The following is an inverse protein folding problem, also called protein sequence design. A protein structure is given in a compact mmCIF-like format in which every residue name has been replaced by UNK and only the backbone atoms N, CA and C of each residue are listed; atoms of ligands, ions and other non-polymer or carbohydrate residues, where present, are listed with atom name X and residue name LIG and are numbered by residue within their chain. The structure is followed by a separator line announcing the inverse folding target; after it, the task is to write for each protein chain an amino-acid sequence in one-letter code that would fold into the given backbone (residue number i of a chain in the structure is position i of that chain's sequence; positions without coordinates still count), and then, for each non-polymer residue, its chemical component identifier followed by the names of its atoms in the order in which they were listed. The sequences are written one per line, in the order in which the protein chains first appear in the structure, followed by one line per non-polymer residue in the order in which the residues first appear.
data_IF_967029848537
#
_entry.id   IF_967029848537
#
_cell.length_a   1.000
_cell.length_b   1.000
_cell.length_c   1.000
_cell.angle_alpha   90.00
_cell.angle_beta   90.00
_cell.angle_gamma   90.00
#
_symmetry.space_group_name_H-M   'P 1'
#
loop_
_entity.id
_entity.type
_entity.pdbx_description
1 polymer ?
#
# COMPACT_ATOMS: atom_id res chain seq x y z
N UNK A 1 -12.20 7.17 19.59
CA UNK A 1 -11.95 6.29 20.41
C UNK A 1 -12.22 4.83 19.25
N UNK A 2 -13.14 4.93 18.39
CA UNK A 2 -13.39 3.81 17.57
C UNK A 2 -12.45 3.19 16.56
N UNK A 3 -12.15 4.88 15.53
CA UNK A 3 -11.03 5.40 14.90
C UNK A 3 -9.94 4.92 15.25
N UNK A 4 -9.16 5.35 16.22
CA UNK A 4 -7.71 4.38 16.77
C UNK A 4 -7.81 2.84 16.91
N UNK A 5 -8.74 2.42 17.06
CA UNK A 5 -8.86 1.00 17.18
C UNK A 5 -8.56 0.38 15.74
N UNK A 6 -9.41 1.30 14.92
CA UNK A 6 -9.36 0.54 13.45
C UNK A 6 -8.02 1.15 12.92
N UNK A 7 -7.57 1.97 13.39
CA UNK A 7 -6.33 2.30 12.67
C UNK A 7 -5.24 1.52 12.81
N UNK A 8 -5.22 1.35 14.41
CA UNK A 8 -4.32 0.06 15.17
C UNK A 8 -4.47 -1.13 14.35
N UNK A 9 -5.80 -1.80 14.35
CA UNK A 9 -5.96 -2.83 13.75
C UNK A 9 -5.65 -3.46 12.15
N UNK A 10 -6.04 -2.12 11.23
CA UNK A 10 -5.46 -2.32 10.50
C UNK A 10 -4.28 -2.01 9.82
N UNK A 11 -3.17 -1.41 10.48
CA UNK A 11 -1.60 -0.76 10.63
C UNK A 11 -1.10 -2.71 10.85
N UNK A 12 -2.33 -3.10 11.64
CA UNK A 12 -1.03 -4.25 12.36
C UNK A 12 -1.51 -5.29 11.03
N UNK A 13 -2.59 -5.25 10.34
CA UNK A 13 -2.97 -6.30 9.67
C UNK A 13 -2.23 -5.67 7.88
N UNK A 14 -1.82 -4.64 7.52
CA UNK A 14 -1.02 -3.97 6.69
C UNK A 14 0.49 -4.89 6.96
N UNK A 15 0.79 -4.86 8.10
CA UNK A 15 1.89 -5.11 8.58
C UNK A 15 2.43 -6.36 8.25
N UNK A 16 1.76 -7.19 8.75
CA UNK A 16 1.54 -8.52 8.39
C UNK A 16 1.63 -9.12 6.78
N UNK A 17 0.78 -8.35 6.40
CA UNK A 17 0.98 -8.57 4.84
C UNK A 17 2.36 -8.41 4.39
N UNK A 18 2.80 -7.52 4.36
CA UNK A 18 3.87 -6.47 4.30
C UNK A 18 5.16 -7.52 4.12
N UNK A 19 5.34 -8.00 5.61
CA UNK A 19 6.04 -9.04 6.41
C UNK A 19 6.32 -10.15 5.09
N UNK A 20 5.17 -10.28 4.43
CA UNK A 20 4.89 -11.70 3.87
C UNK A 20 6.09 -11.46 2.87
N UNK A 21 6.23 -10.24 1.51
CA UNK A 21 6.43 -9.95 0.99
C UNK A 21 7.91 -9.13 1.37
N UNK A 22 8.72 -9.46 2.22
CA UNK A 22 9.65 -8.24 2.70
C UNK A 22 9.96 -6.78 2.47
N UNK A 23 8.25 -6.07 2.55
CA UNK A 23 8.12 -4.34 2.10
C UNK A 23 8.38 -3.85 3.62
N UNK A 24 8.74 -2.83 3.32
CA UNK A 24 8.63 -1.80 4.76
C UNK A 24 7.54 -1.66 5.11
N UNK A 25 7.53 -1.79 6.42
CA UNK A 25 6.26 -1.87 7.49
C UNK A 25 5.82 -0.16 7.19
N UNK A 26 4.60 -0.32 8.28
CA UNK A 26 3.83 0.83 7.97
C UNK A 26 3.77 1.56 9.59
N UNK A 27 3.90 2.56 10.06
CA UNK A 27 4.31 3.16 10.79
C UNK A 27 2.74 4.22 10.73
N UNK A 28 2.94 4.94 10.07
CA UNK A 28 1.34 6.31 10.21
C UNK A 28 1.17 5.68 9.03
N UNK A 29 -0.26 5.31 8.64
CA UNK A 29 -0.96 4.86 7.39
C UNK A 29 -1.30 6.09 6.56
N UNK A 30 -1.36 7.26 7.14
CA UNK A 30 -1.64 8.26 6.24
C UNK A 30 -0.62 9.11 5.49
N UNK A 31 0.47 8.77 6.32
CA UNK A 31 1.55 9.35 5.99
C UNK A 31 2.44 8.24 5.21
N UNK A 32 2.03 6.51 5.51
CA UNK A 32 3.37 5.86 4.97
C UNK A 32 2.90 5.35 3.62
N UNK A 33 1.41 5.32 3.32
CA UNK A 33 0.33 5.23 2.08
C UNK A 33 0.24 6.27 0.93
N UNK A 34 0.87 7.11 1.70
CA UNK A 34 0.45 9.00 0.51
C UNK A 34 1.69 8.75 -0.84
N UNK A 35 2.24 7.54 -0.99
CA UNK A 35 3.09 7.94 -1.92
C UNK A 35 2.87 6.36 -2.90
N UNK A 36 2.01 5.79 -2.71
CA UNK A 36 1.21 4.53 -3.24
C UNK A 36 2.17 3.52 -3.43
N UNK A 37 3.87 4.00 -2.97
CA UNK A 37 4.69 2.45 -3.32
C UNK A 37 4.74 1.16 -2.16
N UNK A 38 4.07 1.08 -1.06
CA UNK A 38 3.71 0.40 0.11
C UNK A 38 2.22 0.17 -0.35
N UNK A 39 1.46 1.17 -0.76
CA UNK A 39 0.12 0.31 -1.42
C UNK A 39 0.09 -0.63 -2.54
N UNK A 40 1.00 -0.39 -3.51
CA UNK A 40 1.44 -1.79 -4.28
C UNK A 40 2.25 -2.89 -3.86
N UNK A 41 2.81 -2.59 -2.44
CA UNK A 41 3.57 -3.81 -1.99
C UNK A 41 2.16 -4.59 -1.17
N UNK A 42 1.29 -4.03 -0.86
CA UNK A 42 0.27 -4.91 0.20
C UNK A 42 -0.68 -5.32 -1.07
N UNK A 43 -0.61 -4.54 -2.46
CA UNK A 43 -1.48 -5.28 -3.77
C UNK A 43 -0.70 -6.84 -4.16
N UNK A 44 0.75 -6.22 -4.20
CA UNK A 44 1.54 -7.20 -4.72
C UNK A 44 1.53 -8.99 -3.74
N UNK A 45 1.46 -8.54 -2.68
CA UNK A 45 1.45 -9.22 -1.89
C UNK A 45 -0.28 -10.36 -1.60
N UNK A 46 -1.21 -9.33 -1.80
CA UNK A 46 -2.42 -9.57 -2.30
C UNK A 46 -3.25 -10.66 -3.42
N UNK A 47 -2.68 -9.88 -4.35
CA UNK A 47 -3.07 -10.31 -5.85
C UNK A 47 -2.01 -11.44 -6.39
N UNK A 48 -1.17 -11.70 -5.38
CA UNK A 48 0.11 -12.75 -5.82
C UNK A 48 1.09 -11.97 -6.85
N UNK A 49 0.85 -10.44 -7.62
CA UNK A 49 1.13 -10.60 -9.04
C UNK A 49 2.53 -9.29 -8.84
N UNK A 50 3.86 -9.41 -9.51
CA UNK A 50 4.59 -8.01 -9.28
C UNK A 50 4.06 -7.05 -10.09
N UNK A 51 4.06 -5.93 -9.01
CA UNK A 51 3.59 -4.36 -9.53
C UNK A 51 5.16 -3.82 -10.11
N UNK A 52 5.02 -3.06 -10.82
CA UNK A 52 5.74 -1.93 -11.11
C UNK A 52 5.58 -1.29 -10.35
N UNK A 53 6.65 -0.66 -10.00
CA UNK A 53 6.70 0.58 -9.16
C UNK A 53 7.68 1.62 -9.24
N UNK A 54 7.02 2.97 -9.11
CA UNK A 54 8.06 3.89 -10.15
C UNK A 54 8.76 4.64 -8.85
N UNK A 55 10.66 4.82 -9.35
CA UNK A 55 11.80 4.81 -8.44
C UNK A 55 11.96 6.61 -8.45
N UNK A 56 10.70 6.96 -7.58
CA UNK A 56 10.97 8.73 -8.13
C UNK A 56 10.54 9.47 -6.66
N UNK A 57 10.87 10.68 -6.42
CA UNK A 57 10.61 11.45 -5.41
C UNK A 57 9.56 12.53 -5.68
N UNK A 58 9.54 13.00 -6.72
CA UNK A 58 8.33 13.54 -7.61
C UNK A 58 7.08 13.18 -7.55
N UNK A 59 6.16 14.23 -7.47
CA UNK A 59 4.96 13.77 -6.99
C UNK A 59 4.26 13.17 -7.74
N UNK A 60 4.83 13.48 -9.48
CA UNK A 60 4.36 12.44 -10.24
C UNK A 60 4.34 10.97 -9.92
N UNK A 61 5.48 10.96 -10.07
CA UNK A 61 5.76 9.30 -9.55
C UNK A 61 4.80 8.82 -8.32
N UNK A 62 4.85 9.35 -7.30
CA UNK A 62 3.54 9.40 -6.20
C UNK A 62 2.40 9.03 -6.85
N UNK A 63 1.56 9.73 -7.46
CA UNK A 63 0.78 9.96 -8.33
C UNK A 63 0.27 8.49 -9.42
N UNK A 64 1.46 8.13 -10.05
CA UNK A 64 1.74 6.63 -11.11
C UNK A 64 1.26 5.40 -10.05
N UNK A 65 2.18 5.38 -8.54
CA UNK A 65 2.25 4.13 -8.27
C UNK A 65 0.56 4.51 -7.56
N UNK A 66 0.11 5.29 -7.00
CA UNK A 66 -1.31 5.41 -6.16
C UNK A 66 -2.37 4.82 -7.79
N UNK A 67 -1.77 5.39 -9.01
CA UNK A 67 -2.74 5.15 -9.91
C UNK A 67 -2.81 3.71 -10.50
N UNK A 68 -1.84 2.93 -10.43
CA UNK A 68 -1.53 2.08 -10.71
C UNK A 68 -1.98 0.85 -9.61
N UNK A 69 -2.04 1.41 -8.39
CA UNK A 69 -2.69 0.56 -7.27
C UNK A 69 -4.34 0.57 -7.71
N UNK A 70 -4.61 1.98 -7.74
CA UNK A 70 -6.42 2.17 -7.90
C UNK A 70 -6.68 1.27 -9.12
N UNK A 71 -5.70 1.22 -10.30
CA UNK A 71 -6.16 0.24 -11.38
C UNK A 71 -6.15 -1.38 -11.23
N UNK A 72 -5.35 -1.84 -10.14
CA UNK A 72 -5.47 -2.81 -9.48
C UNK A 72 -6.47 -3.54 -8.81
N UNK A 73 -6.88 -2.32 -8.01
CA UNK A 73 -7.99 -2.83 -7.15
C UNK A 73 -9.61 -2.60 -7.86
N UNK A 74 -9.14 -2.02 -8.98
CA UNK A 74 -10.18 -1.68 -9.77
C UNK A 74 -10.63 -3.35 -10.66
N UNK A 75 -9.60 -4.02 -11.18
CA UNK A 75 -9.67 -5.27 -11.59
C UNK A 75 -9.80 -5.86 -10.89
N UNK A 76 -9.43 -6.10 -9.47
CA UNK A 76 -9.77 -7.30 -8.89
C UNK A 76 -11.28 -6.98 -8.25
N UNK A 77 -11.90 -6.10 -8.66
CA UNK A 77 -13.46 -5.48 -8.15
C UNK A 77 -13.36 -5.28 -6.54
N UNK A 78 -12.52 -4.93 -6.47
CA UNK A 78 -12.45 -3.75 -4.83
C UNK A 78 -13.24 -2.46 -4.96
#
# INVERSE_FOLDING_TARGET
DREDVQKKTFTKWINSQLGKGNHPIVKDLFYDLRDGTRLLGLLEVLCGNELRREKGRLRVHHLNNVGCALRVLKENNV
#
